data_IF_941020179179
#
_entry.id   IF_941020179179
#
_cell.length_a   1.000
_cell.length_b   1.000
_cell.length_c   1.000
_cell.angle_alpha   90.00
_cell.angle_beta   90.00
_cell.angle_gamma   90.00
#
_symmetry.space_group_name_H-M   'P 1'
#
loop_
_entity.id
_entity.type
_entity.pdbx_description
1 polymer ?
#
# COMPACT_ATOMS: atom_id res chain seq x y z
N UNK A 1 10.59 -22.53 11.34
CA UNK A 1 10.10 -21.21 11.08
C UNK A 1 9.92 -20.36 12.15
N UNK A 2 10.59 -19.19 12.94
CA UNK A 2 9.44 -18.28 13.90
C UNK A 2 9.35 -17.18 13.13
N UNK A 3 8.03 -17.01 13.20
CA UNK A 3 7.58 -15.68 12.52
C UNK A 3 7.71 -14.28 13.34
N UNK A 4 8.06 -13.27 13.48
CA UNK A 4 8.14 -12.19 13.92
C UNK A 4 6.93 -11.66 14.33
N UNK A 5 6.51 -11.33 16.06
CA UNK A 5 5.60 -10.86 16.58
C UNK A 5 4.86 -9.28 15.54
N UNK A 6 6.06 -8.62 14.94
CA UNK A 6 5.58 -7.63 13.57
C UNK A 6 6.61 -7.81 12.82
N UNK A 7 5.51 -7.84 11.54
CA UNK A 7 6.50 -7.49 10.15
C UNK A 7 6.67 -6.14 10.11
N UNK A 8 6.53 -5.43 10.34
CA UNK A 8 7.20 -4.27 10.41
C UNK A 8 8.63 -4.45 11.24
N UNK A 9 8.91 -5.35 12.04
CA UNK A 9 10.07 -5.33 12.49
C UNK A 9 11.70 -6.10 11.90
N UNK A 10 10.81 -6.18 10.29
CA UNK A 10 11.53 -6.59 9.17
C UNK A 10 11.88 -5.97 8.38
N UNK A 11 11.08 -4.64 8.16
CA UNK A 11 11.68 -3.73 8.04
C UNK A 11 12.29 -3.17 8.17
N UNK A 12 14.28 -2.18 7.67
CA UNK A 12 14.78 -1.56 7.98
C UNK A 12 14.28 -0.32 8.72
N UNK A 13 14.91 0.29 9.54
CA UNK A 13 14.41 1.66 9.99
C UNK A 13 14.12 2.52 9.15
N UNK A 14 15.48 2.80 8.52
CA UNK A 14 15.82 4.22 7.06
C UNK A 14 15.04 3.55 6.05
N UNK A 15 14.23 2.51 5.88
CA UNK A 15 13.37 2.43 4.88
C UNK A 15 12.52 3.80 4.30
N UNK A 16 12.51 4.28 3.54
CA UNK A 16 11.63 5.01 2.38
C UNK A 16 10.47 4.50 2.82
N UNK A 17 10.05 3.33 2.66
CA UNK A 17 8.57 2.42 2.83
C UNK A 17 7.86 3.08 4.25
N UNK A 18 8.66 3.39 5.49
CA UNK A 18 8.05 3.90 6.79
C UNK A 18 7.33 4.90 6.54
N UNK A 19 8.44 5.66 5.98
CA UNK A 19 7.93 7.46 5.73
C UNK A 19 6.68 7.72 4.75
N UNK A 20 6.91 6.68 3.96
CA UNK A 20 5.33 6.26 2.79
C UNK A 20 3.88 6.08 4.07
N UNK A 21 4.10 5.15 4.28
CA UNK A 21 3.09 4.62 5.22
C UNK A 21 2.99 5.35 6.57
N UNK A 22 3.58 6.42 6.67
CA UNK A 22 3.28 7.76 7.97
C UNK A 22 2.42 8.63 6.91
N UNK A 23 3.03 8.92 6.02
CA UNK A 23 2.48 10.20 5.29
C UNK A 23 1.07 9.59 4.83
N UNK A 24 0.79 8.42 4.13
CA UNK A 24 -0.47 7.78 3.99
C UNK A 24 -1.00 7.40 4.69
N UNK A 25 -1.44 7.18 6.37
CA UNK A 25 -1.85 7.49 7.31
C UNK A 25 -3.03 8.21 7.48
N UNK A 26 -1.80 9.68 7.35
CA UNK A 26 -2.86 10.84 7.71
C UNK A 26 -3.93 10.76 6.70
N UNK A 27 -4.13 10.57 5.36
CA UNK A 27 -4.32 11.09 4.48
C UNK A 27 -5.92 10.41 4.59
N UNK A 28 -7.32 11.76 4.29
CA UNK A 28 -8.37 11.08 3.73
C UNK A 28 -9.26 10.36 2.75
N UNK A 29 -9.10 9.43 3.60
CA UNK A 29 -9.51 8.23 1.73
C UNK A 29 -11.13 8.61 1.67
N UNK A 30 -11.82 8.99 2.06
CA UNK A 30 -12.90 9.39 1.49
C UNK A 30 -13.34 9.43 0.36
N UNK A 31 -13.09 9.82 -0.66
CA UNK A 31 -13.03 10.17 -1.85
C UNK A 31 -13.06 8.49 -2.68
N UNK A 32 -11.64 8.06 -2.11
CA UNK A 32 -11.19 6.59 -2.55
C UNK A 32 -11.90 6.00 -2.16
N UNK A 33 -12.50 5.67 -1.46
CA UNK A 33 -13.88 4.43 -1.27
C UNK A 33 -15.29 4.86 -1.86
N UNK A 34 -15.45 5.69 -2.04
CA UNK A 34 -17.04 6.78 -3.15
C UNK A 34 -16.75 5.88 -4.15
N UNK A 35 -14.96 5.45 -4.95
CA UNK A 35 -15.16 5.87 -5.97
C UNK A 35 -14.62 3.88 -6.25
N UNK A 36 -14.90 3.40 -5.61
CA UNK A 36 -15.13 1.89 -5.29
C UNK A 36 -16.35 1.55 -4.99
N UNK A 37 -17.24 0.80 -6.18
CA UNK A 37 -18.50 0.56 -6.12
C UNK A 37 -18.90 -0.03 -4.68
N UNK A 38 -20.11 0.65 -4.41
CA UNK A 38 -20.84 0.14 -3.50
C UNK A 38 -22.00 -1.30 -3.33
N UNK A 39 -21.76 -1.77 -4.36
CA UNK A 39 -22.21 -2.84 -4.96
C UNK A 39 -21.61 -3.99 -5.84
N UNK A 40 -21.32 -5.17 -5.97
CA UNK A 40 -21.16 -6.16 -6.76
C UNK A 40 -20.06 -6.92 -5.89
N UNK A 41 -18.54 -7.31 -6.51
CA UNK A 41 -17.53 -7.98 -5.83
C UNK A 41 -16.42 -6.75 -5.38
N UNK A 42 -16.79 -7.22 -3.88
CA UNK A 42 -15.76 -7.27 -3.06
C UNK A 42 -14.39 -6.98 -3.68
N UNK A 43 -13.36 -5.99 -2.98
CA UNK A 43 -11.82 -6.11 -3.25
C UNK A 43 -11.55 -7.00 -2.29
N UNK A 44 -10.44 -7.89 -3.10
CA UNK A 44 -9.52 -8.49 -2.53
C UNK A 44 -8.56 -8.32 -1.41
N UNK A 45 -8.68 -7.06 -1.52
CA UNK A 45 -8.25 -6.28 -0.12
C UNK A 45 -8.50 -4.49 0.47
N UNK A 46 -7.85 -4.37 1.22
CA UNK A 46 -8.47 -2.81 1.54
C UNK A 46 -7.99 -1.68 0.56
N UNK A 47 -8.63 -0.97 0.00
CA UNK A 47 -8.30 0.11 -1.37
C UNK A 47 -7.19 1.15 -0.87
N UNK A 48 -7.25 1.30 0.74
CA UNK A 48 -6.19 1.93 1.47
C UNK A 48 -4.92 0.96 1.32
N UNK A 49 -4.67 0.12 1.20
CA UNK A 49 -3.41 -1.20 1.08
C UNK A 49 -3.00 -0.80 -0.48
N UNK A 50 -3.74 -1.24 -1.29
CA UNK A 50 -3.77 -0.86 -3.02
C UNK A 50 -2.89 0.41 -3.43
N UNK A 51 -3.69 1.08 -2.40
CA UNK A 51 -3.21 2.87 -3.29
C UNK A 51 -1.89 3.17 -2.41
N UNK A 52 -1.65 2.58 -1.14
CA UNK A 52 -0.18 2.49 -0.49
C UNK A 52 0.99 1.97 -1.21
N UNK A 53 0.31 0.93 -1.69
CA UNK A 53 1.13 -0.09 -3.03
C UNK A 53 1.76 0.51 -4.14
N UNK A 54 0.32 1.01 -4.82
CA UNK A 54 0.45 1.95 -6.52
C UNK A 54 1.34 3.11 -6.16
N UNK A 55 1.20 4.16 -5.02
CA UNK A 55 1.81 5.41 -4.58
C UNK A 55 3.29 5.26 -4.61
N UNK A 56 3.73 4.02 -3.77
CA UNK A 56 5.21 3.90 -3.67
C UNK A 56 5.65 3.42 -4.48
N UNK A 57 5.18 2.46 -5.51
CA UNK A 57 5.69 2.25 -6.92
C UNK A 57 5.77 3.17 -7.24
N UNK A 58 5.28 4.32 -7.64
CA UNK A 58 5.06 5.29 -8.32
C UNK A 58 6.67 6.69 -7.86
N UNK A 59 6.52 6.52 -6.20
CA UNK A 59 7.95 6.98 -5.76
C UNK A 59 9.29 6.48 -6.35
N UNK A 60 9.24 5.27 -6.84
CA UNK A 60 10.30 4.53 -7.22
C UNK A 60 10.47 4.36 -8.72
N UNK A 61 9.43 5.46 -9.35
CA UNK A 61 9.40 5.63 -11.11
C UNK A 61 8.93 3.96 -11.61
N UNK A 62 8.03 3.40 -10.90
CA UNK A 62 8.17 2.24 -11.39
C UNK A 62 5.99 2.21 -11.74
N UNK A 63 5.26 1.90 -12.82
CA UNK A 63 4.33 2.78 -13.01
C UNK A 63 3.63 1.50 -13.88
N UNK A 64 4.33 0.46 -14.29
CA UNK A 64 3.53 -0.97 -14.85
C UNK A 64 2.99 -1.86 -13.86
N UNK A 65 2.48 -2.41 -13.77
CA UNK A 65 1.08 -3.30 -12.81
C UNK A 65 2.42 -4.55 -12.39
N UNK A 66 2.94 -5.38 -13.96
CA UNK A 66 3.69 -6.27 -14.29
C UNK A 66 5.20 -6.04 -13.82
N UNK A 67 5.64 -4.67 -13.91
CA UNK A 67 6.71 -4.40 -12.83
C UNK A 67 6.32 -3.84 -11.45
N UNK A 68 5.49 -3.56 -11.13
CA UNK A 68 5.07 -3.91 -9.38
C UNK A 68 4.92 -5.12 -8.75
N UNK A 69 4.29 -5.93 -9.75
CA UNK A 69 4.44 -7.41 -9.15
C UNK A 69 6.10 -8.26 -9.10
N UNK A 70 7.17 -7.76 -10.25
CA UNK A 70 8.31 -8.17 -10.05
C UNK A 70 9.28 -7.56 -9.01
N UNK A 71 9.30 -6.75 -8.57
CA UNK A 71 9.81 -5.34 -7.58
C UNK A 71 9.92 -6.38 -6.04
#
# INVERSE_FOLDING_TARGET
MVLPLSLESLIPEDDSVRLHSHVMEGLDYTKLYQAYASTGRKPAVEPQIMCKVVTYAYSKNIYSSRKIEKA
#
